data_IF_614122923112
#
_entry.id   IF_614122923112
#
_cell.length_a   1.000
_cell.length_b   1.000
_cell.length_c   1.000
_cell.angle_alpha   90.00
_cell.angle_beta   90.00
_cell.angle_gamma   90.00
#
_symmetry.space_group_name_H-M   'P 1'
#
loop_
_entity.id
_entity.type
_entity.pdbx_description
1 polymer ?
#
# COMPACT_ATOMS: atom_id res chain seq x y z
N UNK A 1 0.67 -10.11 -14.00
CA UNK A 1 0.58 -9.76 -12.49
C UNK A 1 0.22 -8.31 -12.80
N UNK A 2 -1.01 -7.73 -12.70
CA UNK A 2 -0.77 -6.38 -12.73
C UNK A 2 -1.26 -5.32 -11.96
N UNK A 3 -0.25 -4.40 -11.93
CA UNK A 3 -0.09 -3.24 -10.63
C UNK A 3 -1.10 -2.15 -11.16
N UNK A 4 -1.72 -1.38 -9.97
CA UNK A 4 -2.47 -0.46 -9.90
C UNK A 4 -2.18 0.42 -8.80
N UNK A 5 -2.46 1.71 -9.59
CA UNK A 5 -1.61 3.28 -8.93
C UNK A 5 -2.99 3.71 -8.00
N UNK A 6 -3.47 4.04 -7.11
CA UNK A 6 -4.75 4.30 -6.40
C UNK A 6 -4.56 5.63 -5.88
N UNK A 7 -4.86 6.46 -6.43
CA UNK A 7 -4.49 8.06 -6.10
C UNK A 7 -6.18 9.04 -5.78
N UNK A 8 -5.51 10.07 -5.76
CA UNK A 8 -6.83 11.40 -5.83
C UNK A 8 -7.22 11.37 -7.16
N UNK A 9 -9.08 11.20 -7.25
CA UNK A 9 -9.61 11.38 -8.36
C UNK A 9 -10.29 9.26 -8.39
N UNK A 10 -10.17 8.85 -7.43
CA UNK A 10 -10.81 7.48 -7.50
C UNK A 10 -12.31 7.85 -7.01
N UNK A 11 -12.56 6.78 -7.78
CA UNK A 11 -13.91 6.65 -7.34
C UNK A 11 -14.50 6.45 -6.11
N UNK A 12 -15.43 7.08 -5.54
CA UNK A 12 -15.67 6.76 -4.00
C UNK A 12 -16.23 5.19 -4.00
N UNK A 13 -17.28 4.35 -4.89
CA UNK A 13 -17.37 3.12 -4.55
C UNK A 13 -16.39 2.71 -4.57
N UNK A 14 -15.45 2.54 -5.58
CA UNK A 14 -14.33 1.95 -5.63
C UNK A 14 -13.28 2.01 -4.32
N UNK A 15 -13.02 3.42 -3.78
CA UNK A 15 -12.24 3.32 -2.78
C UNK A 15 -12.74 2.90 -1.76
N UNK A 16 -14.21 2.61 -1.41
CA UNK A 16 -14.74 2.00 0.04
C UNK A 16 -14.07 0.53 0.13
N UNK A 17 -14.98 -0.24 -1.50
CA UNK A 17 -14.23 -1.56 -1.73
C UNK A 17 -12.81 -1.57 -1.61
N UNK A 18 -12.49 -1.01 -1.86
CA UNK A 18 -10.42 -1.18 -2.02
C UNK A 18 -10.43 -0.80 -0.25
N UNK A 19 -11.00 -0.30 0.02
CA UNK A 19 -10.28 -0.35 1.71
C UNK A 19 -10.95 -1.48 2.42
N UNK A 20 -12.27 -2.07 2.26
CA UNK A 20 -12.67 -2.83 3.19
C UNK A 20 -11.92 -4.32 2.27
N UNK A 21 -11.55 -4.48 1.12
CA UNK A 21 -10.34 -5.60 0.98
C UNK A 21 -9.08 -5.17 1.68
N UNK A 22 -8.69 -4.40 1.74
CA UNK A 22 -7.70 -4.04 2.32
C UNK A 22 -7.58 -4.32 3.76
N UNK A 23 -8.31 -3.79 4.38
CA UNK A 23 -8.94 -4.71 5.32
C UNK A 23 -8.66 -5.80 5.78
N UNK A 24 -9.10 -6.43 5.13
CA UNK A 24 -9.15 -8.20 4.95
C UNK A 24 -7.59 -8.57 5.06
N UNK A 25 -6.57 -8.18 4.08
CA UNK A 25 -5.85 -8.45 3.13
C UNK A 25 -4.77 -8.21 4.58
N UNK A 26 -4.80 -6.82 5.20
CA UNK A 26 -4.04 -6.26 6.52
C UNK A 26 -4.12 -6.71 7.72
N UNK A 27 -5.40 -7.51 7.70
CA UNK A 27 -5.77 -7.97 9.06
C UNK A 27 -4.66 -8.74 10.40
N UNK A 28 -3.69 -8.89 9.90
CA UNK A 28 -2.90 -9.42 10.82
C UNK A 28 -2.47 -8.35 11.25
N UNK A 29 -2.34 -7.48 10.23
CA UNK A 29 -1.46 -5.78 11.09
C UNK A 29 -2.98 -5.17 11.92
N UNK A 30 -3.94 -5.52 12.00
CA UNK A 30 -4.62 -4.49 12.64
C UNK A 30 -4.86 -5.53 13.98
N UNK A 31 -4.43 -7.19 13.74
CA UNK A 31 -3.78 -7.53 15.00
C UNK A 31 -3.26 -7.28 16.19
N UNK A 32 -1.63 -7.03 15.00
CA UNK A 32 -0.82 -6.64 15.62
C UNK A 32 -0.41 -5.86 16.46
N UNK A 33 -0.92 -4.11 15.57
CA UNK A 33 -0.85 -3.07 15.80
C UNK A 33 -2.34 -2.28 16.11
N UNK A 34 -2.49 -2.05 17.34
CA UNK A 34 -3.45 -1.36 17.90
C UNK A 34 -3.73 0.28 16.92
N UNK A 35 -4.77 0.55 16.38
CA UNK A 35 -5.36 1.41 15.97
C UNK A 35 -5.45 1.56 14.47
N UNK A 36 -4.59 0.32 13.81
CA UNK A 36 -4.11 -0.05 12.27
C UNK A 36 -5.15 0.32 11.42
N UNK A 37 -6.58 -0.27 11.95
CA UNK A 37 -7.19 -0.07 11.13
C UNK A 37 -8.19 1.52 11.25
N UNK A 38 -8.24 2.56 12.11
CA UNK A 38 -8.35 3.45 12.00
C UNK A 38 -7.18 4.57 11.21
N UNK A 39 -6.30 4.05 11.68
CA UNK A 39 -5.31 4.29 10.37
C UNK A 39 -5.37 4.11 8.66
N UNK A 40 -5.55 2.70 8.66
CA UNK A 40 -5.87 2.86 6.97
C UNK A 40 -7.03 3.56 6.38
N UNK A 41 -7.83 3.87 7.53
CA UNK A 41 -9.30 4.35 7.55
C UNK A 41 -9.32 6.09 7.04
N UNK A 42 -8.12 6.69 7.57
CA UNK A 42 -7.34 7.74 7.69
C UNK A 42 -6.76 7.94 6.14
N UNK A 43 -5.85 6.95 6.35
CA UNK A 43 -4.80 6.95 4.68
C UNK A 43 -6.10 7.01 3.69
N UNK A 44 -7.06 6.41 3.50
CA UNK A 44 -8.28 6.80 2.57
C UNK A 44 -8.51 7.95 2.67
N UNK A 45 -9.25 8.39 3.51
CA UNK A 45 -9.43 9.87 3.59
C UNK A 45 -8.59 10.87 2.91
N UNK A 46 -7.58 10.81 3.37
CA UNK A 46 -6.32 11.49 2.96
C UNK A 46 -6.27 11.30 1.34
N UNK A 47 -6.24 10.10 0.77
CA UNK A 47 -6.00 10.08 -0.57
C UNK A 47 -6.98 10.25 -1.53
N UNK A 48 -8.49 10.47 -1.39
CA UNK A 48 -9.84 10.81 -1.38
C UNK A 48 -9.15 12.76 -1.83
N UNK A 49 -8.97 13.54 -1.09
CA UNK A 49 -8.97 14.34 -0.64
C UNK A 49 -7.63 15.66 -0.96
N UNK A 50 -6.60 14.41 -0.82
CA UNK A 50 -5.15 15.23 -1.27
C UNK A 50 -4.21 14.66 -1.78
N UNK A 51 -3.41 14.87 -2.43
CA UNK A 51 -2.15 14.14 -3.15
C UNK A 51 -1.03 13.58 -2.24
N UNK A 52 -1.20 13.45 -1.08
CA UNK A 52 -0.66 13.44 0.33
C UNK A 52 0.04 11.55 -0.06
N UNK A 53 -1.07 11.11 -0.31
CA UNK A 53 -0.89 9.72 0.08
C UNK A 53 -1.46 8.92 -1.61
N UNK A 54 -0.13 7.71 -1.82
CA UNK A 54 -0.73 6.66 -3.00
C UNK A 54 -0.59 5.70 -2.63
N UNK A 55 -1.21 4.66 -3.44
CA UNK A 55 -1.46 3.03 -3.00
C UNK A 55 -0.75 2.48 -4.67
N UNK A 56 0.02 1.57 -3.95
CA UNK A 56 0.22 0.08 -5.42
C UNK A 56 -0.49 -0.87 -5.26
N UNK A 57 -1.22 -1.15 -5.71
CA UNK A 57 -1.47 -2.75 -5.66
C UNK A 57 -1.32 -3.44 -6.62
N UNK A 58 -0.43 -4.58 -6.39
CA UNK A 58 -0.06 -5.96 -7.32
C UNK A 58 -1.10 -6.68 -7.28
N UNK A 59 -2.12 -7.05 -8.50
CA UNK A 59 -3.29 -7.95 -9.10
C UNK A 59 -2.85 -8.97 -9.83
N UNK A 60 -3.59 -10.03 -9.61
CA UNK A 60 -3.96 -11.43 -10.67
C UNK A 60 -4.84 -11.36 -11.42
N UNK A 61 -6.33 -11.37 -10.85
CA UNK A 61 -7.79 -11.47 -11.48
C UNK A 61 -8.02 -10.14 -11.30
N UNK A 62 -7.76 -9.18 -11.74
CA UNK A 62 -8.28 -7.90 -11.29
C UNK A 62 -7.97 -6.88 -10.25
N UNK A 63 -8.45 -5.89 -9.72
CA UNK A 63 -8.18 -4.84 -9.22
C UNK A 63 -8.50 -5.46 -7.53
N UNK A 64 -9.60 -6.37 -7.63
CA UNK A 64 -10.05 -6.75 -6.18
C UNK A 64 -9.00 -8.42 -5.99
N UNK A 65 -8.12 -9.02 -6.41
CA UNK A 65 -7.46 -9.93 -6.58
C UNK A 65 -5.98 -9.37 -5.98
N UNK A 66 -5.94 -8.79 -4.86
CA UNK A 66 -4.77 -8.29 -4.23
C UNK A 66 -3.54 -8.96 -4.00
N UNK A 67 -2.71 -9.41 -4.74
CA UNK A 67 -1.08 -10.03 -3.57
C UNK A 67 -0.23 -9.42 -3.25
N UNK A 68 -0.35 -7.64 -3.24
CA UNK A 68 0.54 -7.00 -2.74
C UNK A 68 -0.39 -5.71 -2.56
N UNK A 69 0.72 -4.98 -1.49
CA UNK A 69 0.56 -3.83 -1.95
C UNK A 69 1.69 -2.63 -1.25
N UNK A 70 1.59 -1.25 -1.40
CA UNK A 70 2.62 -0.84 -0.95
C UNK A 70 1.40 0.70 -0.72
N UNK A 71 1.61 1.17 0.59
CA UNK A 71 1.12 2.45 1.09
C UNK A 71 2.07 3.48 1.33
N UNK A 72 2.06 4.77 0.36
CA UNK A 72 3.04 5.82 0.31
C UNK A 72 2.51 6.93 1.43
N UNK A 73 3.59 7.94 1.63
CA UNK A 73 2.95 9.28 1.95
C UNK A 73 4.10 9.82 0.97
N UNK A 74 3.70 11.35 0.47
CA UNK A 74 4.44 12.18 -0.57
C UNK A 74 4.07 13.20 -0.13
N UNK A 75 4.94 13.68 0.49
CA UNK A 75 4.66 15.46 1.15
C UNK A 75 5.71 15.76 0.61
N UNK A 76 5.87 17.44 0.71
CA UNK A 76 7.23 18.36 0.37
C UNK A 76 8.16 17.92 1.52
N UNK A 77 8.09 17.60 2.73
CA UNK A 77 8.79 17.28 3.63
C UNK A 77 8.84 15.90 4.04
N UNK A 78 8.30 14.99 3.70
CA UNK A 78 8.15 13.92 4.16
C UNK A 78 7.64 12.95 2.74
N UNK A 79 8.75 11.84 2.51
CA UNK A 79 8.80 11.12 1.51
C UNK A 79 8.86 9.55 1.66
N UNK A 80 7.45 8.62 2.22
CA UNK A 80 7.81 7.35 2.99
C UNK A 80 6.80 6.29 2.62
N UNK A 81 7.49 4.77 2.33
CA UNK A 81 6.28 3.78 2.64
C UNK A 81 6.24 3.46 3.63
N UNK A 82 4.84 3.39 3.93
CA UNK A 82 4.26 3.18 5.35
C UNK A 82 4.05 1.60 5.38
N UNK A 83 3.70 1.51 4.45
CA UNK A 83 3.46 -0.07 4.61
C UNK A 83 3.90 -1.00 3.17
N UNK A 84 4.54 -1.95 3.15
CA UNK A 84 4.63 -2.84 2.06
C UNK A 84 4.85 -4.20 2.29
N UNK A 85 3.31 -5.18 1.88
CA UNK A 85 3.07 -6.49 1.93
C UNK A 85 2.83 -7.17 0.61
N UNK A 86 3.43 -8.37 1.05
CA UNK A 86 2.99 -9.74 -0.55
C UNK A 86 2.56 -10.66 0.35
N UNK A 87 1.20 -11.27 -0.29
CA UNK A 87 0.62 -12.47 0.17
C UNK A 87 1.53 -13.61 0.36
N UNK A 88 1.77 -14.43 1.58
CA UNK A 88 2.44 -15.18 1.88
C UNK A 88 2.68 -16.32 0.44
N UNK A 89 1.69 -17.11 0.20
CA UNK A 89 1.79 -17.90 -1.66
C UNK A 89 2.50 -17.26 -2.57
N UNK A 90 2.79 -15.81 -2.46
CA UNK A 90 3.10 -15.27 -3.54
C UNK A 90 4.39 -14.15 -3.34
N UNK A 91 5.09 -14.95 -1.87
CA UNK A 91 6.41 -14.44 -1.50
C UNK A 91 7.54 -15.22 -2.40
N UNK A 92 8.43 -14.53 -2.86
CA UNK A 92 9.89 -15.29 -3.36
C UNK A 92 9.51 -15.20 -4.59
N UNK A 93 8.42 -14.66 -5.34
CA UNK A 93 8.12 -14.18 -6.91
C UNK A 93 8.67 -12.59 -7.56
N UNK A 94 9.23 -12.43 -6.83
CA UNK A 94 9.82 -10.55 -6.93
C UNK A 94 8.75 -9.76 -6.59
N UNK A 95 7.51 -9.65 -6.67
CA UNK A 95 6.67 -8.77 -6.35
C UNK A 95 6.70 -7.88 -5.22
N UNK A 96 7.17 -8.14 -4.18
CA UNK A 96 7.85 -7.27 -2.87
C UNK A 96 8.75 -6.28 -3.65
N UNK A 97 9.78 -6.79 -4.79
CA UNK A 97 10.99 -5.78 -4.78
C UNK A 97 10.44 -5.23 -6.35
N UNK A 98 9.67 -5.49 -6.91
CA UNK A 98 8.79 -4.36 -7.77
C UNK A 98 7.91 -3.43 -7.39
N UNK A 99 7.24 -3.94 -5.99
CA UNK A 99 6.12 -2.93 -5.45
C UNK A 99 7.37 -1.64 -4.64
N UNK A 100 8.48 -2.73 -4.14
CA UNK A 100 9.48 -1.40 -3.40
C UNK A 100 9.91 -0.62 -4.71
N UNK A 101 10.14 -1.01 -5.87
CA UNK A 101 10.97 -0.31 -6.85
C UNK A 101 10.13 1.05 -7.54
N UNK A 102 8.59 0.63 -7.44
CA UNK A 102 7.59 1.62 -8.14
C UNK A 102 7.47 2.30 -6.78
N UNK A 103 7.22 2.16 -5.61
CA UNK A 103 7.07 3.34 -4.95
C UNK A 103 8.31 4.35 -4.82
N UNK A 104 9.42 3.49 -5.03
CA UNK A 104 10.82 4.38 -5.11
C UNK A 104 10.46 5.56 -6.05
N UNK A 105 9.71 4.92 -7.27
CA UNK A 105 9.85 5.74 -8.33
C UNK A 105 9.04 6.69 -8.25
N UNK A 106 7.31 6.48 -7.58
CA UNK A 106 6.73 7.53 -7.28
C UNK A 106 6.66 7.88 -6.50
N UNK A 107 7.73 8.11 -5.38
CA UNK A 107 8.14 8.64 -4.39
C UNK A 107 9.22 9.73 -5.19
N UNK A 108 9.46 9.55 -6.09
CA UNK A 108 10.69 10.40 -6.82
C UNK A 108 11.97 10.85 -5.77
N UNK A 109 12.16 9.76 -5.19
CA UNK A 109 13.29 9.73 -3.92
C UNK A 109 13.94 8.43 -3.79
N UNK A 110 14.99 8.54 -3.80
CA UNK A 110 16.28 7.59 -3.80
C UNK A 110 16.35 6.60 -2.31
N UNK A 111 16.25 7.41 -1.23
CA UNK A 111 16.11 6.54 -0.47
C UNK A 111 15.09 7.26 0.53
N UNK A 112 13.91 6.45 0.32
CA UNK A 112 12.58 7.01 1.34
C UNK A 112 12.98 6.53 2.32
N UNK A 113 11.81 7.45 3.64
CA UNK A 113 11.57 6.50 4.90
C UNK A 113 10.85 5.71 4.70
N UNK A 114 11.28 4.51 5.55
CA UNK A 114 10.66 3.45 5.58
C UNK A 114 10.12 2.71 7.42
N UNK A 115 8.36 2.46 7.00
CA UNK A 115 8.28 2.08 8.49
C UNK A 115 8.01 0.31 8.55
N UNK A 116 9.47 0.33 9.51
CA UNK A 116 9.87 -0.99 9.47
C UNK A 116 8.24 -2.12 10.20
N UNK A 117 7.88 -1.18 11.18
CA UNK A 117 6.63 -2.11 11.25
C UNK A 117 5.36 -2.79 10.48
N UNK A 118 5.67 -2.02 8.92
CA UNK A 118 4.95 -2.60 7.85
C UNK A 118 5.52 -3.14 6.99
N UNK A 119 6.43 -3.51 7.63
CA UNK A 119 7.71 -4.13 6.34
C UNK A 119 8.67 -4.96 7.19
N UNK A 120 8.52 -6.47 6.41
CA UNK A 120 9.29 -7.51 6.12
C UNK A 120 10.07 -8.03 5.20
N UNK A 121 11.22 -7.10 5.42
CA UNK A 121 12.33 -6.97 4.21
C UNK A 121 12.95 -8.82 3.72
N UNK A 122 12.81 -9.78 4.39
CA UNK A 122 12.92 -10.87 4.50
C UNK A 122 12.39 -11.52 3.48
N UNK A 123 10.80 -11.28 3.19
CA UNK A 123 9.94 -12.11 2.69
C UNK A 123 9.69 -11.44 1.18
N UNK A 124 10.88 -10.76 0.59
CA UNK A 124 10.56 -10.33 -0.36
C UNK A 124 11.05 -11.12 -1.53
#
# INVERSE_FOLDING_TARGET
MEYHIIKKGIDSVLADNLLFKLKLFLADLAFEYPFFTEWLEKVFKELTLTDSRLIILSCDNGIFDIKGVSILKKTSDEKKICTLRVVKSSRNQGIGSCLLQKSVELLEENKPLITVSGIHMKEF
#
